data_IF_097421091790
#
_entry.id   IF_097421091790
#
_cell.length_a   1.000
_cell.length_b   1.000
_cell.length_c   1.000
_cell.angle_alpha   90.00
_cell.angle_beta   90.00
_cell.angle_gamma   90.00
#
_symmetry.space_group_name_H-M   'P 1'
#
loop_
_entity.id
_entity.type
_entity.pdbx_description
1 polymer ?
#
# COMPACT_ATOMS: atom_id res chain seq x y z
N UNK A 1 5.38 -16.54 19.15
CA UNK A 1 6.62 -16.14 18.38
C UNK A 1 7.65 -17.24 19.53
N UNK A 2 6.90 -17.60 20.56
CA UNK A 2 7.85 -18.41 21.71
C UNK A 2 7.10 -19.98 21.59
N UNK A 3 6.47 -20.54 20.94
CA UNK A 3 5.93 -21.78 21.10
C UNK A 3 6.90 -22.43 20.19
N UNK A 4 7.76 -22.13 19.14
CA UNK A 4 8.14 -22.86 17.72
C UNK A 4 9.43 -23.53 18.38
N UNK A 5 10.05 -23.15 19.24
CA UNK A 5 11.52 -23.28 20.12
C UNK A 5 11.77 -25.38 20.69
N UNK A 6 10.55 -25.01 21.49
CA UNK A 6 9.98 -26.23 22.26
C UNK A 6 9.39 -27.42 21.35
N UNK A 7 8.53 -27.26 20.01
CA UNK A 7 8.34 -28.10 18.90
C UNK A 7 9.41 -28.49 18.52
N UNK A 8 10.68 -27.59 17.98
CA UNK A 8 11.90 -28.01 16.88
C UNK A 8 12.75 -29.00 17.76
N UNK A 9 13.04 -28.73 19.08
CA UNK A 9 13.65 -29.67 19.62
C UNK A 9 13.00 -30.95 19.99
N UNK A 10 11.74 -30.86 20.04
CA UNK A 10 10.45 -32.64 19.97
C UNK A 10 10.98 -33.24 18.96
N UNK A 11 11.24 -32.57 17.17
CA UNK A 11 10.85 -32.62 16.26
C UNK A 11 12.32 -33.72 15.83
N UNK A 12 13.68 -33.41 16.91
CA UNK A 12 14.68 -33.45 16.15
C UNK A 12 14.84 -34.72 17.28
N UNK A 13 14.30 -35.56 17.95
CA UNK A 13 14.14 -36.51 18.79
C UNK A 13 13.59 -37.92 17.93
N UNK A 14 12.10 -37.24 17.04
CA UNK A 14 11.41 -38.09 16.31
C UNK A 14 11.61 -38.60 15.23
N UNK A 15 12.32 -39.65 14.69
CA UNK A 15 12.38 -39.50 13.43
C UNK A 15 11.57 -39.76 12.90
N UNK A 16 10.23 -39.97 13.11
CA UNK A 16 8.71 -39.69 12.63
C UNK A 16 8.11 -38.10 12.38
N UNK A 17 8.84 -37.16 12.77
CA UNK A 17 8.40 -35.83 12.58
C UNK A 17 9.06 -35.73 11.09
N UNK A 18 8.04 -35.24 10.05
CA UNK A 18 8.17 -34.50 8.92
C UNK A 18 8.50 -33.41 9.35
N UNK A 19 9.28 -32.45 8.91
CA UNK A 19 9.19 -30.76 9.45
C UNK A 19 9.44 -30.34 7.87
N UNK A 20 8.23 -30.40 7.41
CA UNK A 20 8.22 -28.83 6.35
C UNK A 20 8.60 -27.88 5.98
N UNK A 21 9.57 -27.69 5.97
CA UNK A 21 9.66 -26.24 5.78
C UNK A 21 9.18 -25.43 4.52
N UNK A 22 8.24 -24.72 4.84
CA UNK A 22 7.59 -23.85 3.60
C UNK A 22 7.64 -22.45 3.80
N UNK A 23 8.83 -22.61 2.67
CA UNK A 23 9.35 -20.80 2.58
C UNK A 23 8.03 -19.92 2.98
N UNK A 24 8.17 -19.34 3.90
CA UNK A 24 6.83 -17.85 3.76
C UNK A 24 6.88 -17.00 2.09
N UNK A 25 5.99 -17.58 1.63
CA UNK A 25 5.28 -17.31 0.53
C UNK A 25 5.46 -15.72 0.31
N UNK A 26 6.27 -14.75 -0.14
CA UNK A 26 6.63 -13.35 -0.38
C UNK A 26 5.03 -12.90 -1.07
N UNK A 27 4.37 -12.39 -0.84
CA UNK A 27 3.04 -11.78 -1.78
C UNK A 27 2.93 -10.33 -1.56
N UNK A 28 3.37 -9.40 -3.11
CA UNK A 28 3.27 -8.48 -3.05
C UNK A 28 1.55 -8.28 -3.99
N UNK A 29 0.94 -6.89 -3.86
CA UNK A 29 -0.07 -6.69 -4.32
C UNK A 29 0.26 -5.91 -6.19
N UNK A 30 -0.61 -6.03 -7.07
CA UNK A 30 -0.81 -5.14 -8.30
C UNK A 30 -1.23 -4.47 -8.10
N UNK A 31 -0.65 -3.45 -9.09
CA UNK A 31 -1.38 -2.17 -8.87
C UNK A 31 -0.82 -1.97 -10.56
N UNK A 32 -2.64 -1.85 -10.89
CA UNK A 32 -2.65 -1.57 -12.73
C UNK A 32 -2.39 0.22 -12.73
N UNK A 33 -1.88 0.77 -13.85
CA UNK A 33 -2.21 2.33 -13.99
C UNK A 33 -1.58 3.45 -13.21
N UNK A 34 -0.62 2.68 -12.22
CA UNK A 34 0.24 3.40 -11.07
C UNK A 34 1.66 3.69 -12.12
N UNK A 35 2.22 4.47 -11.91
CA UNK A 35 3.96 4.92 -12.22
C UNK A 35 4.82 3.73 -11.45
N UNK A 36 5.73 2.99 -12.47
CA UNK A 36 6.74 2.04 -11.79
C UNK A 36 7.09 2.42 -10.09
N UNK A 37 7.66 3.48 -9.76
CA UNK A 37 7.96 3.79 -8.99
C UNK A 37 7.22 3.49 -7.36
N UNK A 38 6.24 4.00 -7.64
CA UNK A 38 5.31 4.11 -6.48
C UNK A 38 4.42 2.91 -7.13
N UNK A 39 4.34 2.24 -7.74
CA UNK A 39 3.67 0.73 -7.68
C UNK A 39 4.96 -0.62 -7.20
N UNK A 40 5.37 -0.01 -7.35
CA UNK A 40 6.56 -1.28 -7.04
C UNK A 40 6.75 -0.82 -5.26
N UNK A 41 7.20 0.46 -5.03
CA UNK A 41 6.70 0.66 -3.32
C UNK A 41 5.61 0.16 -2.95
N UNK A 42 4.65 0.57 -3.05
CA UNK A 42 3.51 -0.55 -2.95
C UNK A 42 2.87 -1.93 -2.77
N UNK A 43 3.80 -2.61 -3.98
CA UNK A 43 3.45 -3.81 -3.57
C UNK A 43 4.84 -4.59 -2.39
N UNK A 44 6.05 -3.63 -2.45
CA UNK A 44 6.55 -3.71 -1.08
C UNK A 44 6.30 -3.79 0.00
N UNK A 45 5.16 -3.02 0.03
CA UNK A 45 4.38 -2.79 1.57
C UNK A 45 3.50 -3.91 1.67
N UNK A 46 2.84 -4.66 0.71
CA UNK A 46 2.21 -6.05 1.01
C UNK A 46 3.30 -7.50 1.31
N UNK A 47 4.39 -7.67 0.57
CA UNK A 47 5.24 -7.71 0.88
C UNK A 47 5.45 -8.11 2.04
N UNK A 48 6.23 -7.31 2.71
CA UNK A 48 6.03 -6.95 4.49
C UNK A 48 5.21 -7.63 4.88
N UNK A 49 3.83 -7.03 5.13
CA UNK A 49 2.74 -7.67 5.76
C UNK A 49 2.48 -9.17 5.37
N UNK A 50 3.52 -9.60 3.93
CA UNK A 50 2.78 -10.96 3.80
C UNK A 50 3.78 -11.61 4.61
N UNK A 51 5.19 -11.19 5.32
CA UNK A 51 5.43 -11.99 6.14
C UNK A 51 6.02 -11.52 7.25
N UNK A 52 4.24 -11.01 7.83
CA UNK A 52 4.30 -9.71 8.87
C UNK A 52 5.47 -8.98 9.84
N UNK A 53 6.08 -8.76 8.67
CA UNK A 53 6.81 -7.44 9.32
C UNK A 53 6.12 -6.25 9.07
N UNK A 54 5.01 -6.30 9.68
CA UNK A 54 4.02 -5.09 9.52
C UNK A 54 4.03 -3.13 10.29
N UNK A 55 5.41 -3.14 10.90
CA UNK A 55 5.98 -1.64 11.06
C UNK A 55 6.60 -1.12 10.02
N UNK A 56 7.61 -2.52 8.92
CA UNK A 56 7.84 -2.16 7.52
C UNK A 56 6.97 -2.10 6.39
N UNK A 57 6.18 -2.86 6.29
CA UNK A 57 4.74 -2.24 5.67
C UNK A 57 4.20 -0.97 5.46
N UNK A 58 4.31 -0.49 6.74
CA UNK A 58 3.54 0.71 7.09
C UNK A 58 4.29 2.26 7.03
N UNK A 59 5.81 2.02 7.51
CA UNK A 59 6.65 2.97 6.61
C UNK A 59 7.12 3.19 5.33
N UNK A 60 6.71 1.61 4.11
CA UNK A 60 6.56 1.64 3.24
C UNK A 60 5.33 2.74 2.78
N UNK A 61 4.00 2.05 3.30
CA UNK A 61 2.99 2.30 3.41
C UNK A 61 2.95 4.46 2.73
N UNK A 62 3.61 4.91 4.19
CA UNK A 62 4.17 6.41 4.28
C UNK A 62 4.94 7.13 2.94
N UNK A 63 6.03 5.86 2.57
CA UNK A 63 7.06 6.56 1.93
C UNK A 63 5.83 6.01 0.02
N UNK A 64 4.74 5.68 0.16
CA UNK A 64 4.10 5.49 -0.95
C UNK A 64 3.19 7.14 -1.12
N UNK A 65 2.70 7.26 0.01
CA UNK A 65 2.02 8.75 -0.15
C UNK A 65 2.73 9.98 -0.40
N UNK A 66 4.48 10.20 -0.06
CA UNK A 66 5.09 11.05 -0.13
C UNK A 66 5.46 10.47 -1.11
N UNK A 67 5.70 9.57 -2.15
CA UNK A 67 6.30 9.22 -3.87
C UNK A 67 5.06 9.93 -4.46
N UNK A 68 3.30 9.46 -4.07
CA UNK A 68 2.23 10.35 -4.78
C UNK A 68 2.48 11.82 -5.13
N UNK A 69 2.29 11.93 -4.05
CA UNK A 69 2.52 13.47 -4.03
C UNK A 69 3.90 13.98 -4.63
N UNK A 70 5.15 13.90 -4.76
CA UNK A 70 5.90 14.09 -5.77
C UNK A 70 5.78 13.89 -7.01
N UNK A 71 5.13 12.27 -7.58
CA UNK A 71 4.82 12.39 -8.98
C UNK A 71 3.65 13.54 -9.10
N UNK A 72 2.62 13.72 -8.33
CA UNK A 72 1.95 14.60 -8.77
C UNK A 72 2.29 16.10 -8.66
N UNK A 73 3.50 16.32 -8.42
CA UNK A 73 4.12 17.84 -8.61
C UNK A 73 4.01 18.65 -7.05
N UNK A 74 3.92 18.02 -6.20
CA UNK A 74 3.37 18.44 -4.78
C UNK A 74 5.43 17.83 -4.46
N UNK A 75 6.76 18.93 -4.33
CA UNK A 75 7.64 18.27 -3.90
C UNK A 75 8.49 18.91 -2.78
N UNK A 76 7.64 19.92 -2.55
CA UNK A 76 8.53 20.87 -1.09
C UNK A 76 7.38 20.44 0.09
N UNK A 77 8.05 20.55 0.93
CA UNK A 77 7.59 20.88 2.55
C UNK A 77 7.36 19.37 3.23
N UNK A 78 7.02 19.28 4.36
CA UNK A 78 6.85 18.38 5.69
C UNK A 78 5.81 17.28 4.08
N UNK A 79 5.81 15.86 5.00
CA UNK A 79 4.51 14.94 4.09
C UNK A 79 2.66 15.77 4.52
N UNK A 80 2.24 16.58 5.51
CA UNK A 80 1.95 17.00 6.19
C UNK A 80 0.99 18.08 5.44
N UNK A 81 1.85 18.72 4.45
CA UNK A 81 1.70 19.84 3.89
C UNK A 81 1.20 19.51 2.53
N UNK A 82 2.04 18.52 1.82
CA UNK A 82 2.17 17.85 0.08
C UNK A 82 0.70 17.32 0.44
N UNK A 83 0.48 16.40 1.33
CA UNK A 83 -0.85 15.63 1.82
C UNK A 83 -2.37 16.56 1.31
N UNK A 84 -2.01 17.82 1.99
CA UNK A 84 -2.99 19.04 1.92
C UNK A 84 -3.04 19.93 0.53
N UNK A 85 -1.92 19.87 0.21
CA UNK A 85 -1.75 20.51 -0.72
C UNK A 85 -2.62 19.41 -2.24
N UNK A 86 -2.39 18.28 -1.92
CA UNK A 86 -3.22 17.35 -2.74
C UNK A 86 -4.58 17.82 -2.73
N UNK A 87 -5.24 17.63 -1.82
CA UNK A 87 -6.83 18.19 -1.64
C UNK A 87 -7.08 19.44 -1.77
N UNK A 88 -6.40 20.30 -1.48
CA UNK A 88 -6.07 21.67 -2.23
C UNK A 88 -6.52 21.88 -3.62
N UNK A 89 -5.79 21.20 -4.38
CA UNK A 89 -5.50 21.10 -5.87
C UNK A 89 -6.68 20.23 -6.57
N UNK A 90 -7.71 19.55 -5.86
CA UNK A 90 -8.41 19.13 -5.74
C UNK A 90 -8.50 17.05 -6.24
N UNK A 91 -7.20 16.81 -6.51
CA UNK A 91 -6.29 15.36 -6.93
C UNK A 91 -7.08 14.52 -6.03
N UNK A 92 -6.97 14.85 -4.56
CA UNK A 92 -7.94 13.91 -3.78
C UNK A 92 -8.93 14.52 -3.39
N UNK A 93 -10.03 13.68 -2.27
CA UNK A 93 -11.00 14.00 -1.99
C UNK A 93 -10.68 14.25 -0.33
N UNK A 94 -11.71 14.96 0.95
CA UNK A 94 -11.29 14.98 1.72
C UNK A 94 -11.34 13.88 2.54
N UNK A 95 -11.85 12.92 2.46
CA UNK A 95 -11.69 11.41 2.70
C UNK A 95 -10.70 10.49 2.89
N UNK A 96 -10.45 10.79 1.18
CA UNK A 96 -8.73 10.20 1.30
C UNK A 96 -7.50 11.06 1.15
N UNK A 97 -7.68 12.34 1.66
CA UNK A 97 -6.96 13.29 2.92
C UNK A 97 -6.69 12.79 4.24
N UNK A 98 -8.02 12.35 4.85
CA UNK A 98 -8.08 11.95 5.68
C UNK A 98 -7.16 11.02 6.43
N UNK A 99 -7.59 9.93 5.31
CA UNK A 99 -6.98 8.40 5.21
C UNK A 99 -5.27 9.03 4.85
N UNK A 100 -4.74 9.19 4.17
CA UNK A 100 -3.23 9.60 4.30
C UNK A 100 -2.52 10.56 4.69
N UNK A 101 -3.45 10.79 5.70
CA UNK A 101 -2.73 11.78 7.13
C UNK A 101 -2.99 10.21 8.43
N UNK A 102 -3.80 10.02 7.79
CA UNK A 102 -3.42 8.46 9.14
C UNK A 102 -2.72 7.81 8.90
N UNK A 103 -2.05 7.58 7.84
CA UNK A 103 -1.41 6.62 6.93
C UNK A 103 0.18 7.11 7.39
N UNK A 104 0.56 8.59 7.29
CA UNK A 104 1.58 9.98 7.62
C UNK A 104 2.08 9.33 9.53
N UNK A 105 0.39 9.20 9.95
CA UNK A 105 0.46 9.64 11.77
C UNK A 105 1.13 8.04 12.16
N UNK A 106 0.52 7.15 11.73
CA UNK A 106 1.26 6.05 11.69
C UNK A 106 2.89 5.24 11.42
N UNK A 107 2.37 5.63 10.14
CA UNK A 107 4.23 6.05 9.82
C UNK A 107 5.20 6.87 10.74
N UNK A 108 5.24 8.12 10.71
CA UNK A 108 5.77 8.65 11.87
C UNK A 108 6.48 8.12 13.43
N UNK A 109 5.19 7.30 13.63
CA UNK A 109 5.91 6.39 15.26
C UNK A 109 6.83 5.96 14.78
N UNK A 110 6.66 4.96 13.50
CA UNK A 110 7.55 3.60 13.46
C UNK A 110 8.83 4.48 13.20
N UNK A 111 8.90 5.48 12.43
CA UNK A 111 9.79 6.36 11.60
C UNK A 111 10.61 6.89 13.60
N UNK A 112 10.30 7.38 14.06
CA UNK A 112 10.81 7.74 15.11
C UNK A 112 11.25 6.95 16.38
N UNK A 113 11.30 5.83 16.13
CA UNK A 113 11.56 4.58 16.77
C UNK A 113 10.79 4.78 18.32
N UNK A 114 9.48 4.98 18.23
CA UNK A 114 8.53 4.82 19.57
C UNK A 114 8.14 3.77 18.79
N UNK A 115 8.66 2.18 19.28
CA UNK A 115 8.30 0.92 19.43
C UNK A 115 7.54 0.22 20.68
N UNK A 116 7.21 1.53 21.72
CA UNK A 116 6.08 1.02 22.65
C UNK A 116 5.24 0.25 22.68
N UNK A 117 4.40 0.47 21.12
CA UNK A 117 3.34 -0.57 21.22
C UNK A 117 3.20 -1.16 19.86
N UNK A 118 3.02 -2.71 20.14
CA UNK A 118 3.23 -3.57 18.90
C UNK A 118 2.05 -3.37 18.17
N UNK A 119 2.25 -2.84 16.68
CA UNK A 119 1.71 -3.06 15.78
C UNK A 119 0.70 -4.21 14.73
N UNK A 120 -0.49 -4.47 15.19
CA UNK A 120 -1.57 -5.28 14.85
C UNK A 120 -1.36 -5.94 13.35
N UNK A 121 -1.67 -6.90 12.80
CA UNK A 121 -2.71 -7.22 11.43
C UNK A 121 -3.22 -6.57 11.04
N UNK A 122 -4.31 -6.38 12.04
CA UNK A 122 -5.63 -5.10 11.42
C UNK A 122 -4.71 -4.02 11.54
N UNK A 123 -4.41 -3.18 12.61
CA UNK A 123 -3.78 -1.78 11.99
C UNK A 123 -3.41 -1.83 10.41
N UNK A 124 -2.22 -3.14 10.07
CA UNK A 124 -1.32 -2.78 9.34
C UNK A 124 -2.20 -2.99 8.05
N UNK A 125 -3.60 -3.79 7.84
CA UNK A 125 -4.27 -3.87 6.83
C UNK A 125 -5.22 -2.48 6.59
N UNK A 126 -5.76 -1.92 7.68
CA UNK A 126 -5.97 -0.90 7.35
C UNK A 126 -5.28 0.10 6.93
N UNK A 127 -3.93 0.58 7.11
CA UNK A 127 -2.90 1.44 6.54
C UNK A 127 -2.73 1.12 5.19
N UNK A 128 -2.58 -0.40 4.80
CA UNK A 128 -2.82 -0.61 3.64
C UNK A 128 -3.83 -0.48 2.78
N UNK A 129 -5.30 -0.75 3.22
CA UNK A 129 -6.12 -0.31 2.69
C UNK A 129 -5.99 0.84 2.80
N UNK A 130 -6.08 2.33 3.25
CA UNK A 130 -6.27 3.29 2.80
C UNK A 130 -4.92 3.85 1.82
N UNK A 131 -3.67 3.15 1.70
CA UNK A 131 -2.65 3.36 0.83
C UNK A 131 -3.03 2.42 -0.53
N UNK A 132 -4.39 1.90 -0.83
CA UNK A 132 -5.04 1.06 -2.04
C UNK A 132 -5.91 2.29 -2.62
N UNK A 133 -6.49 2.99 -1.58
CA UNK A 133 -7.81 4.14 -1.98
C UNK A 133 -7.25 4.96 -2.09
N UNK A 134 -5.98 6.05 -1.68
CA UNK A 134 -5.36 7.06 -2.54
C UNK A 134 -4.57 6.38 -3.93
N UNK A 135 -4.19 5.46 -4.34
CA UNK A 135 -3.48 4.98 -5.22
C UNK A 135 -4.56 4.86 -6.07
N UNK A 136 -5.80 4.56 -6.45
CA UNK A 136 -6.73 4.17 -7.00
C UNK A 136 -7.45 5.95 -7.60
N UNK A 137 -7.41 6.12 -5.98
CA UNK A 137 -8.21 8.16 -6.29
C UNK A 137 -7.14 8.31 -7.48
N UNK A 138 -6.17 8.63 -7.51
CA UNK A 138 -5.09 9.17 -7.87
C UNK A 138 -4.80 8.92 -9.72
N UNK A 139 -4.77 7.73 -9.82
CA UNK A 139 -4.24 6.72 -10.66
C UNK A 139 -5.09 6.11 -11.44
N UNK A 140 -5.59 5.07 -11.02
CA UNK A 140 -6.74 4.26 -11.09
C UNK A 140 -7.84 4.38 -11.83
N UNK A 141 -8.48 5.00 -10.83
CA UNK A 141 -10.12 5.76 -11.64
C UNK A 141 -9.99 6.87 -12.43
N UNK A 142 -8.89 7.69 -12.76
CA UNK A 142 -9.06 8.59 -13.71
C UNK A 142 -8.51 7.69 -14.94
N UNK A 143 -7.73 6.58 -14.78
CA UNK A 143 -7.02 5.94 -16.15
C UNK A 143 -8.64 4.97 -16.72
N UNK A 144 -9.26 4.66 -15.60
CA UNK A 144 -10.50 3.74 -15.92
C UNK A 144 -11.71 4.91 -16.45
N UNK A 145 -11.51 5.85 -16.64
CA UNK A 145 -12.89 6.80 -17.02
C UNK A 145 -12.40 7.41 -18.25
N UNK A 146 -10.85 7.78 -18.54
CA UNK A 146 -10.48 8.14 -19.55
C UNK A 146 -10.39 6.83 -20.88
N UNK A 147 -10.67 5.49 -20.62
CA UNK A 147 -10.64 4.46 -20.80
C UNK A 147 -12.06 4.22 -21.50
N UNK A 148 -13.22 4.28 -20.53
CA UNK A 148 -14.87 3.86 -21.03
C UNK A 148 -15.42 5.40 -21.75
N UNK A 149 -14.69 6.21 -21.71
CA UNK A 149 -14.81 7.28 -22.52
C UNK A 149 -14.48 7.44 -23.56
N UNK A 150 -13.40 6.73 -23.76
CA UNK A 150 -12.90 6.41 -25.36
C UNK A 150 -13.39 5.29 -25.98
N UNK A 151 -13.92 4.21 -25.02
CA UNK A 151 -14.88 3.38 -25.96
C UNK A 151 -16.48 3.99 -26.47
N UNK A 152 -16.59 4.48 -25.21
CA UNK A 152 -17.91 5.54 -25.88
C UNK A 152 -18.41 6.11 -27.16
N UNK A 153 -16.88 6.62 -27.21
CA UNK A 153 -16.85 7.72 -28.29
C UNK A 153 -16.93 6.48 -29.69
N UNK A 154 -15.94 5.71 -30.08
CA UNK A 154 -15.66 4.49 -30.72
C UNK A 154 -16.90 4.19 -31.11
N UNK A 155 -17.56 3.83 -30.25
CA UNK A 155 -19.15 3.40 -30.74
C UNK A 155 -19.97 4.32 -30.89
N UNK A 156 -20.11 5.38 -30.32
CA UNK A 156 -20.77 6.38 -31.36
C UNK A 156 -20.51 6.93 -32.68
N UNK A 157 -19.25 6.79 -33.22
CA UNK A 157 -18.47 6.69 -34.58
C UNK A 157 -18.67 5.42 -35.35
N UNK A 158 -18.70 4.73 -34.81
CA UNK A 158 -19.58 3.37 -35.59
C UNK A 158 -20.76 3.25 -36.27
N UNK A 159 -21.97 4.10 -35.29
CA UNK A 159 -23.31 4.33 -35.26
C UNK A 159 -23.58 5.00 -36.75
N UNK A 160 -22.46 6.34 -36.52
CA UNK A 160 -23.05 7.30 -37.44
C UNK A 160 -22.62 6.37 -38.50
N UNK A 161 -21.91 5.62 -39.21
CA UNK A 161 -20.78 5.49 -40.53
C UNK A 161 -21.89 4.05 -41.46
N UNK A 162 -23.12 3.83 -40.27
CA UNK A 162 -24.27 2.79 -41.13
C UNK A 162 -25.63 4.22 -41.49
#
# INVERSE_FOLDING_TARGET
RRQYVGEADEAFENPYLVIEWLPATVRGRRFEDVPSPVRDAASEAYECQSIHSFRAAILMARSVVEAVAKDQGVVDGPLVTKIDALAERGIISTLVKDTAHEIRHMGNEMAHGDFVQDVTEEECDDVLNFMSVLLDAVYQQPAKLTRFRAQRQARTSAKTTH
#
